data_IF_628259510299
#
_entry.id   IF_628259510299
#
_cell.length_a   1.000
_cell.length_b   1.000
_cell.length_c   1.000
_cell.angle_alpha   90.00
_cell.angle_beta   90.00
_cell.angle_gamma   90.00
#
_symmetry.space_group_name_H-M   'P 1'
#
loop_
_entity.id
_entity.type
_entity.pdbx_description
1 polymer ?
#
# COMPACT_ATOMS: atom_id res chain seq x y z
N UNK A 1 -14.14 3.78 -8.40
CA UNK A 1 -12.94 4.52 -8.37
C UNK A 1 -13.01 6.43 -8.49
N UNK A 2 -12.75 6.60 -7.47
CA UNK A 2 -13.30 8.04 -7.38
C UNK A 2 -12.52 9.24 -7.83
N UNK A 3 -11.28 8.58 -8.57
CA UNK A 3 -10.08 8.91 -8.87
C UNK A 3 -9.04 9.71 -8.11
N UNK A 4 -9.00 9.50 -7.09
CA UNK A 4 -7.72 10.15 -5.25
C UNK A 4 -6.93 9.04 -5.39
N UNK A 5 -6.05 9.47 -4.44
CA UNK A 5 -4.80 8.84 -4.20
C UNK A 5 -4.74 9.29 -3.01
N UNK A 6 -4.88 8.61 -2.05
CA UNK A 6 -4.67 8.94 -0.66
C UNK A 6 -3.57 8.96 0.28
N UNK A 7 -2.55 8.28 -0.45
CA UNK A 7 -1.14 8.56 0.45
C UNK A 7 -0.69 8.34 1.82
N UNK A 8 -2.15 8.56 2.98
CA UNK A 8 -1.42 7.87 4.44
C UNK A 8 -2.51 6.80 4.21
N UNK A 9 -2.19 5.90 4.05
CA UNK A 9 -3.10 4.66 4.46
C UNK A 9 -1.97 3.94 5.73
N UNK A 10 -2.68 4.18 6.66
CA UNK A 10 -1.65 3.29 8.12
C UNK A 10 -3.09 2.68 9.05
N UNK A 11 -2.69 2.46 9.74
CA UNK A 11 -3.63 1.55 10.95
C UNK A 11 -4.24 3.24 11.61
N UNK A 12 -3.65 3.80 11.94
CA UNK A 12 -3.76 5.34 12.95
C UNK A 12 -5.19 5.82 11.72
N UNK A 13 -5.22 5.51 10.49
CA UNK A 13 -6.25 6.12 9.33
C UNK A 13 -6.86 5.10 8.68
N UNK A 14 -7.67 3.96 9.74
CA UNK A 14 -8.80 3.19 9.61
C UNK A 14 -9.55 3.41 10.99
N UNK A 15 -10.63 3.20 10.76
CA UNK A 15 -11.66 3.55 11.55
C UNK A 15 -13.08 2.42 11.28
N UNK A 16 -13.57 2.26 12.83
CA UNK A 16 -14.82 1.78 12.28
C UNK A 16 -15.91 2.40 12.79
N UNK A 17 -16.56 2.69 11.95
CA UNK A 17 -17.63 3.73 11.68
C UNK A 17 -19.36 2.74 11.78
N UNK A 18 -20.02 2.60 12.45
CA UNK A 18 -21.45 1.65 12.53
C UNK A 18 -20.77 0.59 11.96
N UNK A 19 -20.03 -0.63 11.97
CA UNK A 19 -20.02 -1.60 11.93
C UNK A 19 -19.20 -1.84 10.49
N UNK A 20 -18.50 -0.86 9.73
CA UNK A 20 -17.98 -0.81 8.76
C UNK A 20 -16.37 0.33 8.82
N UNK A 21 -15.79 -0.61 8.41
CA UNK A 21 -14.35 -0.08 7.99
C UNK A 21 -14.21 0.74 7.05
N UNK A 22 -13.75 1.76 7.09
CA UNK A 22 -13.09 3.23 6.70
C UNK A 22 -11.74 3.80 6.76
N UNK A 23 -11.28 4.23 5.64
CA UNK A 23 -9.71 4.78 5.25
C UNK A 23 -10.72 6.40 5.85
N UNK A 24 -9.77 7.43 6.37
CA UNK A 24 -9.87 8.49 6.93
C UNK A 24 -9.01 9.28 7.09
N UNK A 25 -8.51 10.86 7.18
CA UNK A 25 -7.57 11.50 6.97
C UNK A 25 -7.11 11.54 5.43
N UNK A 26 -7.64 12.50 5.25
CA UNK A 26 -7.36 13.29 4.03
C UNK A 26 -6.78 14.16 3.28
N UNK A 27 -5.84 14.43 4.33
CA UNK A 27 -4.59 15.96 4.31
C UNK A 27 -3.93 15.58 3.27
N UNK A 28 -3.68 14.17 3.10
CA UNK A 28 -2.31 13.95 1.67
C UNK A 28 -2.92 13.81 0.68
N UNK A 29 -4.58 13.82 0.35
CA UNK A 29 -5.38 13.22 -0.89
C UNK A 29 -5.02 14.02 -1.86
N UNK A 30 -4.47 13.10 -3.23
CA UNK A 30 -3.93 13.77 -5.01
C UNK A 30 -5.20 13.34 -5.28
N UNK A 31 -5.38 14.46 -6.06
CA UNK A 31 -6.99 13.88 -7.43
C UNK A 31 -5.86 13.40 -8.64
N UNK A 32 -6.16 12.30 -9.19
CA UNK A 32 -5.85 11.65 -10.33
C UNK A 32 -5.80 12.82 -11.83
N UNK A 33 -4.89 12.78 -12.51
CA UNK A 33 -4.86 14.10 -14.08
C UNK A 33 -4.64 15.44 -12.81
N UNK A 34 -4.35 15.62 -11.51
CA UNK A 34 -3.81 16.78 -11.58
C UNK A 34 -2.76 16.88 -10.86
N UNK A 35 -1.34 17.80 -11.21
CA UNK A 35 -0.19 18.12 -10.74
C UNK A 35 -0.56 18.16 -9.55
N UNK A 36 0.56 17.54 -9.11
CA UNK A 36 0.96 17.60 -7.73
C UNK A 36 1.28 18.42 -6.96
N UNK A 37 1.05 18.80 -5.52
CA UNK A 37 1.69 20.10 -5.28
C UNK A 37 2.60 20.01 -4.14
N UNK A 38 2.74 18.64 -4.23
CA UNK A 38 4.32 18.15 -3.64
C UNK A 38 5.55 19.27 -3.96
N UNK A 39 5.88 19.41 -2.81
CA UNK A 39 7.99 19.75 -3.41
C UNK A 39 8.25 18.76 -3.66
N UNK A 40 9.73 19.24 -4.23
CA UNK A 40 10.51 18.23 -5.30
C UNK A 40 11.38 17.48 -3.84
N UNK A 41 11.40 15.96 -3.81
CA UNK A 41 12.25 15.64 -2.51
C UNK A 41 11.47 15.79 -1.04
N UNK A 42 10.24 15.88 -1.06
CA UNK A 42 9.15 16.20 0.05
C UNK A 42 9.19 14.80 0.28
N UNK A 43 9.09 14.31 1.82
CA UNK A 43 8.39 13.02 2.43
C UNK A 43 6.69 13.26 2.42
N UNK A 44 6.44 12.21 1.03
CA UNK A 44 5.10 12.13 1.04
C UNK A 44 4.26 10.89 1.90
N UNK A 45 3.65 11.17 2.69
CA UNK A 45 3.16 10.07 3.64
C UNK A 45 3.82 9.53 4.76
N UNK A 46 3.39 8.64 5.90
CA UNK A 46 3.71 8.28 6.86
C UNK A 46 4.96 7.59 7.01
N UNK A 47 5.77 7.97 7.83
CA UNK A 47 6.97 7.03 8.22
C UNK A 47 6.97 5.54 8.73
N UNK A 48 7.52 4.83 8.24
CA UNK A 48 7.28 3.68 8.13
C UNK A 48 6.31 2.59 7.25
N UNK A 49 5.12 3.13 6.66
CA UNK A 49 4.12 3.10 6.05
C UNK A 49 4.21 3.31 4.20
N UNK A 50 5.50 4.01 3.97
CA UNK A 50 6.36 4.82 2.51
C UNK A 50 6.17 3.25 1.99
N UNK A 51 5.25 3.75 0.62
CA UNK A 51 5.92 2.84 -0.22
C UNK A 51 7.25 3.12 -0.81
N UNK A 52 7.78 2.29 -1.64
CA UNK A 52 8.97 2.48 -2.49
C UNK A 52 9.06 3.76 -3.43
N UNK A 53 7.83 4.01 -3.72
CA UNK A 53 8.11 5.40 -4.51
C UNK A 53 7.90 6.72 -3.80
N UNK A 54 7.59 6.33 -3.00
CA UNK A 54 7.81 7.71 -1.77
C UNK A 54 8.97 7.60 -1.49
N UNK A 55 9.55 6.56 -1.25
CA UNK A 55 10.68 6.80 -0.60
C UNK A 55 11.47 7.16 -1.49
N UNK A 56 11.58 6.63 -2.90
CA UNK A 56 12.71 7.62 -3.82
C UNK A 56 12.16 8.73 -3.68
N UNK A 57 10.98 9.15 -3.97
CA UNK A 57 10.75 10.51 -4.49
C UNK A 57 11.32 11.71 -2.78
N UNK A 58 11.58 11.08 -1.20
CA UNK A 58 11.91 11.71 -0.54
C UNK A 58 13.51 11.60 -0.60
N UNK A 59 14.16 10.48 -0.83
CA UNK A 59 16.02 10.14 -0.95
C UNK A 59 16.44 10.68 -2.52
N UNK A 60 15.69 10.54 -3.24
CA UNK A 60 16.53 10.57 -4.34
C UNK A 60 16.20 11.33 -5.65
N UNK A 61 14.93 11.77 -5.43
CA UNK A 61 14.04 12.83 -7.10
C UNK A 61 15.60 13.92 -7.47
N UNK A 62 16.30 14.18 -6.32
CA UNK A 62 16.96 15.10 -6.95
C UNK A 62 18.44 14.88 -7.19
N UNK A 63 18.30 13.77 -6.82
CA UNK A 63 19.90 13.19 -7.61
C UNK A 63 20.24 12.99 -8.60
N UNK A 64 21.43 13.48 -9.62
CA UNK A 64 21.46 13.45 -10.85
C UNK A 64 21.56 12.56 -10.88
N UNK A 65 21.76 12.23 -12.57
CA UNK A 65 21.78 10.57 -13.08
C UNK A 65 20.91 9.66 -12.46
N UNK A 66 20.34 9.85 -11.69
CA UNK A 66 19.84 8.65 -11.34
C UNK A 66 18.05 8.49 -11.60
N UNK A 67 17.65 7.79 -12.71
CA UNK A 67 15.92 7.80 -12.66
C UNK A 67 15.25 6.47 -12.05
N UNK A 68 15.04 7.27 -10.78
CA UNK A 68 14.04 6.44 -10.27
C UNK A 68 12.66 6.62 -10.16
N UNK A 69 11.66 5.48 -9.77
CA UNK A 69 10.05 5.76 -9.84
C UNK A 69 9.85 6.58 -8.45
N UNK A 70 9.46 7.79 -8.55
CA UNK A 70 9.03 9.03 -7.47
C UNK A 70 7.95 8.98 -7.96
N UNK A 71 6.98 8.83 -8.58
CA UNK A 71 5.74 8.88 -8.77
C UNK A 71 4.33 8.08 -7.63
N UNK A 72 3.96 8.57 -6.78
CA UNK A 72 2.86 7.78 -6.13
C UNK A 72 1.57 8.60 -6.87
N UNK A 73 1.23 6.66 -6.83
CA UNK A 73 -0.23 6.70 -7.55
C UNK A 73 -0.89 5.83 -6.11
N UNK A 74 -2.18 5.39 -6.92
CA UNK A 74 -2.65 3.78 -6.93
C UNK A 74 -2.46 2.95 -6.11
N UNK A 75 -0.93 2.57 -6.47
CA UNK A 75 -0.23 1.00 -6.56
C UNK A 75 0.77 1.54 -5.04
N UNK A 76 0.68 2.71 -5.06
CA UNK A 76 1.82 2.97 -3.41
C UNK A 76 0.55 2.90 -2.41
N UNK A 77 -0.65 3.56 -2.65
CA UNK A 77 -1.43 2.81 -1.62
C UNK A 77 -2.42 1.86 -1.73
N UNK A 78 -2.18 1.06 -2.78
CA UNK A 78 -2.33 -0.70 -2.66
C UNK A 78 -1.04 -1.12 -1.83
N UNK A 79 0.31 -0.40 -1.71
CA UNK A 79 1.35 -1.33 -1.31
C UNK A 79 1.28 -0.85 0.41
N UNK A 80 0.33 0.47 0.83
CA UNK A 80 0.36 1.17 2.29
C UNK A 80 -0.78 -0.13 2.81
N UNK A 81 -1.52 -0.33 1.98
CA UNK A 81 -2.78 -1.52 2.20
C UNK A 81 -2.41 -2.56 2.78
N UNK A 82 -1.03 -3.18 1.70
CA UNK A 82 -0.54 -4.59 2.08
C UNK A 82 0.08 -4.33 3.73
N UNK A 83 0.54 -3.42 3.82
CA UNK A 83 1.46 -3.40 4.91
C UNK A 83 0.52 -3.07 6.20
N UNK A 84 -0.70 -2.39 6.24
CA UNK A 84 -1.73 -2.37 7.06
C UNK A 84 -2.40 -4.04 7.05
N UNK A 85 -2.87 -4.78 6.00
CA UNK A 85 -3.20 -6.11 6.41
C UNK A 85 -2.30 -7.30 6.94
N UNK A 86 -0.94 -6.82 6.72
CA UNK A 86 0.05 -7.36 7.18
C UNK A 86 0.57 -7.17 8.98
N UNK A 87 0.36 -5.98 9.34
CA UNK A 87 0.09 -5.67 10.43
C UNK A 87 -1.29 -6.03 11.00
N UNK A 88 -2.22 -6.10 10.85
CA UNK A 88 -3.23 -6.49 11.66
C UNK A 88 -3.43 -8.21 11.63
N UNK A 89 -2.65 -8.66 10.77
CA UNK A 89 -2.48 -10.45 10.55
C UNK A 89 -1.15 -10.74 11.29
N UNK A 90 0.13 -9.98 11.69
CA UNK A 90 1.11 -10.61 12.20
C UNK A 90 1.38 -9.72 13.59
N UNK A 91 0.76 -8.10 14.06
CA UNK A 91 1.15 -7.43 14.65
C UNK A 91 2.30 -6.62 14.78
N UNK A 92 2.70 -6.95 13.45
CA UNK A 92 3.80 -5.80 13.64
C UNK A 92 3.76 -5.21 11.82
N UNK A 93 4.97 -4.20 11.75
CA UNK A 93 4.52 -3.64 10.49
C UNK A 93 5.89 -4.25 9.39
N UNK A 94 5.65 -4.77 8.32
CA UNK A 94 6.44 -5.68 7.52
C UNK A 94 7.90 -4.74 7.20
N UNK A 95 9.15 -5.05 7.21
CA UNK A 95 10.46 -4.30 6.98
C UNK A 95 11.15 -5.52 6.03
N UNK A 96 11.33 -5.18 5.05
CA UNK A 96 11.94 -5.68 3.84
C UNK A 96 11.45 -6.53 3.75
N UNK A 97 11.84 -7.74 3.04
CA UNK A 97 11.28 -9.02 1.89
C UNK A 97 10.51 -9.66 3.49
N UNK A 98 9.53 -9.84 3.22
CA UNK A 98 8.29 -10.99 3.83
C UNK A 98 8.67 -11.95 3.23
N UNK A 99 8.54 -13.29 4.19
CA UNK A 99 8.96 -14.90 4.19
C UNK A 99 7.55 -15.39 4.79
N UNK A 100 7.19 -16.56 3.62
CA UNK A 100 6.12 -17.23 4.01
C UNK A 100 6.35 -18.15 5.44
N UNK A 101 7.20 -18.30 5.75
CA UNK A 101 7.70 -18.95 6.96
C UNK A 101 7.14 -18.21 8.25
N UNK A 102 7.50 -16.70 7.87
CA UNK A 102 6.76 -15.97 8.96
C UNK A 102 5.36 -15.73 9.35
N UNK A 103 4.87 -16.24 8.44
CA UNK A 103 3.71 -15.58 8.15
C UNK A 103 2.53 -16.46 9.03
N UNK A 104 1.68 -15.99 10.18
CA UNK A 104 1.21 -16.81 11.32
C UNK A 104 0.06 -17.51 11.04
N UNK A 105 -0.78 -17.44 9.85
CA UNK A 105 -1.96 -17.49 9.35
C UNK A 105 -2.08 -18.93 8.62
N UNK A 106 -0.94 -19.50 8.04
CA UNK A 106 -0.40 -20.51 7.49
C UNK A 106 -0.96 -21.12 6.06
N UNK A 107 -1.83 -19.51 5.37
CA UNK A 107 -2.74 -19.16 4.37
C UNK A 107 -1.40 -19.03 2.88
N UNK A 108 -0.73 -20.03 2.40
CA UNK A 108 -0.19 -19.81 1.79
C UNK A 108 -0.95 -18.55 0.42
N UNK A 109 -1.93 -18.93 0.03
CA UNK A 109 -2.62 -17.98 -1.28
C UNK A 109 -2.65 -16.35 -0.58
N UNK A 110 -3.23 -16.26 0.73
CA UNK A 110 -3.20 -14.69 1.53
C UNK A 110 -1.86 -14.27 1.21
N UNK A 111 -0.50 -14.91 2.26
CA UNK A 111 0.54 -14.75 2.03
C UNK A 111 0.96 -14.05 0.27
N UNK A 112 1.05 -14.85 -0.33
CA UNK A 112 1.18 -14.52 -1.77
C UNK A 112 0.50 -13.10 -2.66
N UNK A 113 -0.32 -12.94 -2.14
CA UNK A 113 -1.32 -11.52 -2.21
C UNK A 113 -0.98 -10.51 -1.31
N UNK A 114 -0.67 -10.82 -0.70
CA UNK A 114 -0.25 -9.51 0.61
C UNK A 114 1.85 -9.31 0.09
N UNK A 115 2.15 -10.53 -0.37
CA UNK A 115 3.62 -10.22 -0.88
C UNK A 115 3.56 -9.87 -2.36
N UNK A 116 2.68 -9.85 -3.32
CA UNK A 116 2.86 -9.49 -4.57
C UNK A 116 2.25 -7.83 -4.15
N UNK A 117 1.49 -7.41 -3.13
CA UNK A 117 0.99 -6.16 -3.16
C UNK A 117 2.45 -5.30 -2.75
N UNK A 118 3.18 -5.72 -1.56
CA UNK A 118 4.40 -5.65 -0.91
C UNK A 118 5.45 -5.40 -2.37
N UNK A 119 5.47 -5.61 -3.49
CA UNK A 119 6.45 -5.34 -4.51
C UNK A 119 6.89 -4.37 -4.71
N UNK A 120 8.40 -4.34 -4.51
CA UNK A 120 9.24 -2.77 -4.98
C UNK A 120 8.79 -2.41 -6.31
N UNK A 121 8.46 -3.21 -7.06
CA UNK A 121 8.20 -2.92 -8.12
C UNK A 121 6.65 -2.83 -8.42
N UNK A 122 6.24 -1.67 -8.69
CA UNK A 122 4.49 -1.39 -9.06
C UNK A 122 4.02 -2.38 -10.15
N UNK A 123 5.20 -2.47 -11.36
CA UNK A 123 4.51 -3.78 -12.60
C UNK A 123 4.16 -5.01 -12.18
N UNK A 124 4.69 -5.51 -10.79
CA UNK A 124 4.60 -6.63 -10.40
C UNK A 124 3.08 -6.79 -9.39
N UNK A 125 2.82 -5.43 -8.67
CA UNK A 125 1.67 -5.64 -8.06
C UNK A 125 0.33 -5.57 -8.82
N UNK A 126 -0.39 -6.12 -8.42
CA UNK A 126 -1.73 -6.12 -8.67
C UNK A 126 -2.30 -4.82 -9.20
N UNK A 127 -2.69 -4.21 -10.59
CA UNK A 127 -3.11 -3.39 -11.03
C UNK A 127 -4.14 -1.92 -10.71
N UNK A 128 -5.18 -3.30 -9.53
CA UNK A 128 -6.46 -1.89 -9.17
C UNK A 128 -6.58 -2.57 -7.76
N UNK A 129 -7.39 -2.06 -7.23
CA UNK A 129 -8.07 -2.44 -5.68
C UNK A 129 -8.97 -3.59 -6.53
N UNK A 130 -9.46 -3.42 -7.25
CA UNK A 130 -10.39 -4.59 -7.55
C UNK A 130 -10.24 -6.13 -8.06
N UNK A 131 -8.92 -6.23 -8.19
CA UNK A 131 -7.97 -7.29 -8.48
C UNK A 131 -8.25 -7.86 -7.24
N UNK A 132 -7.45 -6.62 -6.04
CA UNK A 132 -7.28 -7.59 -4.59
C UNK A 132 -8.68 -7.63 -4.01
N UNK A 133 -9.48 -7.04 -4.43
CA UNK A 133 -11.03 -7.75 -4.13
C UNK A 133 -11.24 -8.78 -4.48
N UNK A 134 -11.27 -9.38 -5.43
CA UNK A 134 -11.51 -10.48 -6.34
C UNK A 134 -11.13 -11.34 -5.85
N UNK A 135 -9.50 -11.24 -5.76
CA UNK A 135 -8.22 -12.61 -4.94
C UNK A 135 -8.75 -12.67 -3.38
N UNK A 136 -8.81 -11.72 -2.96
CA UNK A 136 -9.92 -12.17 -1.43
C UNK A 136 -11.04 -12.79 -1.51
N UNK A 137 -12.06 -12.40 -2.33
CA UNK A 137 -13.26 -13.31 -2.02
C UNK A 137 -13.19 -14.47 -2.73
N UNK A 138 -11.95 -15.15 -3.60
CA UNK A 138 -12.01 -16.11 -3.47
C UNK A 138 -10.84 -16.66 -2.38
N UNK A 139 -10.19 -16.13 -2.14
CA UNK A 139 -9.65 -17.01 -0.70
C UNK A 139 -10.49 -17.28 -0.02
N UNK A 140 -11.46 -16.37 0.51
CA UNK A 140 -12.60 -16.61 1.59
C UNK A 140 -13.30 -17.35 1.21
N UNK A 141 -13.78 -17.13 -0.24
CA UNK A 141 -14.80 -18.39 -0.23
C UNK A 141 -14.03 -20.07 0.00
N UNK A 142 -12.95 -20.32 -0.17
CA UNK A 142 -11.92 -21.41 -0.63
C UNK A 142 -11.61 -21.85 1.14
N UNK A 143 -11.40 -20.72 1.91
CA UNK A 143 -10.70 -21.14 3.35
C UNK A 143 -11.98 -21.49 4.51
N UNK A 144 -13.00 -20.27 4.19
CA UNK A 144 -13.64 -19.92 5.48
C UNK A 144 -15.22 -19.74 5.45
N UNK A 145 -15.45 -21.41 4.36
CA UNK A 145 -17.17 -21.33 4.28
C UNK A 145 -17.23 -22.40 5.22
#
# INVERSE_FOLDING_TARGET
>A
DLGYYHRDIKPDNIFMINGTWKVGDLGLIQMRNKPSLDREGELVGPRGWLSPEAMNKYLSENVEGRNFDCNIDHQSDLFQLAKVFWYILQGNAPIGCVKESDFLLHNSSLYSLIKQMLNHSKKRRPASVDIVINDLQIIVNKYYK
#
